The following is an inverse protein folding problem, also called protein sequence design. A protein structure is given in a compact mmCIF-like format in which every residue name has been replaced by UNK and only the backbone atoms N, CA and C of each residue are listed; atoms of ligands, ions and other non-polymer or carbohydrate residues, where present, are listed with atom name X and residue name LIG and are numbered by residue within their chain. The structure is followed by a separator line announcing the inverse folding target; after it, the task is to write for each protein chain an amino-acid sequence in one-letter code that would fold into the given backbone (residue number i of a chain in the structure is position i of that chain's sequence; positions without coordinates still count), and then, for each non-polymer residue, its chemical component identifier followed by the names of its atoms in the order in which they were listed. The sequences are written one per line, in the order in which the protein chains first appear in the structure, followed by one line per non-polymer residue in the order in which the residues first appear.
data_IF_693339019199
#
_entry.id   IF_693339019199
#
_cell.length_a   1.000
_cell.length_b   1.000
_cell.length_c   1.000
_cell.angle_alpha   90.00
_cell.angle_beta   90.00
_cell.angle_gamma   90.00
#
_symmetry.space_group_name_H-M   'P 1'
#
loop_
_entity.id
_entity.type
_entity.pdbx_description
1 polymer ?
#
# COMPACT_ATOMS: atom_id res chain seq x y z
N UNK A 1 31.56 35.44 13.50
CA UNK A 1 30.72 35.10 12.44
C UNK A 1 30.87 33.90 12.11
N UNK A 2 29.82 33.57 13.09
CA UNK A 2 29.14 31.72 12.97
C UNK A 2 28.05 31.36 11.88
N UNK A 3 27.92 30.24 11.84
CA UNK A 3 26.87 29.53 11.08
C UNK A 3 26.81 29.77 9.59
N UNK A 4 26.73 28.60 8.89
CA UNK A 4 26.23 27.20 8.87
C UNK A 4 26.60 26.17 8.63
N UNK A 5 27.45 25.41 9.83
CA UNK A 5 27.69 23.95 9.82
C UNK A 5 25.85 23.56 9.21
N UNK A 6 25.62 22.98 8.25
CA UNK A 6 24.45 22.15 8.00
C UNK A 6 24.89 20.93 8.97
N UNK A 7 24.21 20.80 9.37
CA UNK A 7 23.81 19.62 10.71
C UNK A 7 23.58 18.49 9.06
N UNK A 8 24.36 17.42 8.69
CA UNK A 8 24.12 16.32 8.66
C UNK A 8 23.29 15.65 9.58
N UNK A 9 21.54 15.75 9.17
CA UNK A 9 20.32 15.27 10.08
C UNK A 9 20.58 13.36 9.98
N UNK A 10 21.33 13.09 10.71
CA UNK A 10 21.60 11.65 10.96
C UNK A 10 20.19 10.75 10.35
N UNK A 11 20.54 10.75 9.04
CA UNK A 11 19.37 9.86 8.38
C UNK A 11 18.71 8.58 8.97
N UNK A 12 19.47 8.31 10.22
CA UNK A 12 18.59 7.10 10.94
C UNK A 12 17.20 6.52 10.98
N UNK A 13 16.50 6.44 10.23
CA UNK A 13 14.90 6.50 9.99
C UNK A 13 14.08 7.10 8.94
N UNK A 14 14.78 7.59 8.26
CA UNK A 14 13.86 8.35 6.87
C UNK A 14 13.63 7.60 5.88
N UNK A 15 12.45 7.21 5.30
CA UNK A 15 11.66 6.86 4.63
C UNK A 15 12.47 6.48 3.10
N UNK A 16 12.99 8.25 2.76
CA UNK A 16 13.77 8.30 1.60
C UNK A 16 14.77 9.06 2.12
N UNK A 17 16.35 8.73 1.61
CA UNK A 17 16.93 9.84 1.92
C UNK A 17 17.12 11.24 1.33
N UNK A 18 17.28 12.15 1.86
CA UNK A 18 17.01 13.23 1.25
C UNK A 18 15.67 14.15 0.88
N UNK A 19 14.44 13.27 0.98
CA UNK A 19 12.91 13.74 1.32
C UNK A 19 12.46 13.71 2.49
N UNK A 20 11.73 14.59 2.85
CA UNK A 20 10.66 14.58 3.86
C UNK A 20 9.68 13.66 4.16
N UNK A 21 9.53 12.85 5.44
CA UNK A 21 8.51 11.51 5.17
C UNK A 21 7.35 12.15 5.09
N UNK A 22 6.66 12.81 4.83
CA UNK A 22 5.07 12.96 4.29
C UNK A 22 5.28 13.27 3.28
N UNK A 23 5.79 13.36 2.14
CA UNK A 23 6.39 13.86 0.63
C UNK A 23 6.56 11.78 0.26
N UNK A 24 8.03 11.21 1.11
CA UNK A 24 7.89 10.00 1.11
C UNK A 24 6.28 8.89 1.00
N UNK A 25 5.61 9.23 2.03
CA UNK A 25 4.54 8.44 2.36
C UNK A 25 3.67 9.18 0.78
N UNK A 26 3.87 9.73 0.42
CA UNK A 26 2.89 10.34 -0.56
C UNK A 26 3.62 9.62 -1.95
N UNK A 27 4.37 9.62 -2.31
CA UNK A 27 5.72 8.85 -3.17
C UNK A 27 5.28 7.50 -3.54
N UNK A 28 5.25 6.86 -1.76
CA UNK A 28 5.18 5.51 -1.86
C UNK A 28 3.46 5.05 -1.89
N UNK A 29 2.49 5.63 -1.23
CA UNK A 29 1.32 5.88 -1.78
C UNK A 29 0.60 5.93 -3.14
N UNK A 30 1.49 6.77 -3.79
CA UNK A 30 1.06 6.70 -5.32
C UNK A 30 1.56 5.74 -6.25
N UNK A 31 2.94 4.93 -5.86
CA UNK A 31 2.89 3.44 -6.37
C UNK A 31 1.62 2.84 -6.36
N UNK A 32 1.40 2.22 -7.57
CA UNK A 32 0.32 1.23 -7.90
C UNK A 32 0.35 0.07 -6.47
N UNK A 33 -0.55 -0.59 -6.14
CA UNK A 33 -0.99 -1.51 -5.06
C UNK A 33 -0.09 -2.73 -5.73
N UNK A 34 -0.59 -3.22 -6.75
CA UNK A 34 0.26 -4.24 -7.01
C UNK A 34 1.85 -4.32 -7.22
N UNK A 35 2.45 -3.28 -6.64
CA UNK A 35 3.77 -3.13 -6.36
C UNK A 35 4.73 -2.89 -4.68
N UNK A 36 3.02 -2.94 -4.18
CA UNK A 36 3.85 -2.51 -2.34
C UNK A 36 4.42 -4.21 -2.00
N UNK A 37 3.58 -5.42 -2.55
CA UNK A 37 4.76 -6.39 -1.67
C UNK A 37 6.29 -6.05 -2.12
N UNK A 38 6.76 -5.92 -3.31
CA UNK A 38 8.07 -5.61 -3.57
C UNK A 38 8.71 -4.55 -3.21
N UNK A 39 7.78 -3.57 -3.16
CA UNK A 39 8.63 -2.22 -1.95
C UNK A 39 8.41 -2.39 -0.47
N UNK A 40 7.90 -2.97 0.27
CA UNK A 40 8.11 -3.97 1.49
C UNK A 40 9.25 -4.64 1.99
N UNK A 41 9.81 -4.96 0.93
CA UNK A 41 11.33 -5.89 1.07
C UNK A 41 12.32 -4.92 1.05
N UNK A 42 12.03 -3.41 0.24
CA UNK A 42 13.98 -2.52 0.12
C UNK A 42 14.01 -2.53 1.61
N UNK A 43 13.16 -1.91 2.47
CA UNK A 43 13.95 -1.83 3.87
C UNK A 43 13.02 -1.66 5.02
N UNK A 44 13.61 -1.73 6.13
CA UNK A 44 12.42 -1.67 7.60
C UNK A 44 11.39 -0.28 7.65
N UNK A 45 12.22 0.62 6.90
CA UNK A 45 11.07 2.06 7.10
C UNK A 45 10.01 1.83 5.72
N UNK A 46 10.46 1.59 4.81
CA UNK A 46 9.39 1.39 4.04
C UNK A 46 8.50 0.17 4.11
N UNK A 47 8.77 -1.04 5.04
CA UNK A 47 7.80 -1.48 5.17
C UNK A 47 6.95 -0.82 6.11
N UNK A 48 7.30 -0.19 7.00
CA UNK A 48 6.77 0.78 8.20
C UNK A 48 5.58 1.19 7.29
N UNK A 49 6.23 2.18 6.56
CA UNK A 49 5.19 3.25 5.64
C UNK A 49 4.36 2.74 5.11
N UNK A 50 4.59 1.45 4.30
CA UNK A 50 3.58 0.63 3.07
C UNK A 50 2.67 -0.04 4.16
N UNK A 51 3.09 -0.24 5.49
CA UNK A 51 1.91 -0.92 6.18
C UNK A 51 0.98 -0.32 7.49
N UNK A 52 0.92 1.02 7.12
CA UNK A 52 0.56 2.29 8.24
C UNK A 52 -1.05 3.02 7.60
N UNK A 53 -1.66 2.93 8.05
CA UNK A 53 -2.83 4.32 7.85
C UNK A 53 -2.87 4.85 7.37
N UNK A 54 -1.90 5.28 7.11
CA UNK A 54 -1.60 6.62 6.36
C UNK A 54 -1.54 6.41 4.79
N UNK A 55 -1.47 5.58 4.50
CA UNK A 55 -1.41 4.85 3.02
C UNK A 55 -2.85 5.17 2.68
N UNK A 56 -3.72 4.08 3.23
CA UNK A 56 -5.31 4.53 3.11
C UNK A 56 -5.83 5.90 3.30
N UNK A 57 -5.42 6.39 4.48
CA UNK A 57 -5.88 8.02 4.64
C UNK A 57 -5.71 8.96 2.88
N UNK A 58 -4.17 8.62 2.93
CA UNK A 58 -4.05 8.99 1.30
C UNK A 58 -4.89 8.54 0.02
N UNK A 59 -5.23 7.08 0.26
CA UNK A 59 -5.73 6.78 -1.25
C UNK A 59 -7.18 7.37 -1.02
N UNK A 60 -7.72 7.63 0.13
CA UNK A 60 -9.34 8.13 0.33
C UNK A 60 -9.37 9.70 0.28
N UNK A 61 -8.46 10.20 0.29
CA UNK A 61 -8.32 11.47 0.49
C UNK A 61 -8.06 12.34 -1.19
N UNK A 62 -7.36 11.46 -1.83
CA UNK A 62 -7.24 12.10 -2.91
C UNK A 62 -7.95 10.78 -4.09
N UNK A 63 -9.04 10.16 -3.77
CA UNK A 63 -9.56 9.66 -4.47
C UNK A 63 -8.89 8.82 -5.69
N UNK A 64 -7.82 8.04 -5.35
CA UNK A 64 -6.90 7.71 -6.25
C UNK A 64 -7.64 5.94 -6.60
N UNK A 65 -8.64 6.09 -7.18
CA UNK A 65 -9.49 4.86 -7.89
C UNK A 65 -9.09 4.12 -8.56
N UNK A 66 -7.80 3.08 -8.11
CA UNK A 66 -7.51 2.20 -8.93
C UNK A 66 -8.49 0.95 -8.85
N UNK A 67 -8.74 1.50 -10.47
CA UNK A 67 -9.57 -0.45 -10.97
C UNK A 67 -8.83 -1.56 -10.96
N UNK A 68 -9.08 -2.28 -9.61
CA UNK A 68 -8.71 -3.59 -9.33
C UNK A 68 -9.79 -4.94 -9.63
N UNK A 69 -9.34 -6.02 -9.91
CA UNK A 69 -10.04 -7.37 -9.92
C UNK A 69 -9.54 -8.33 -9.02
N UNK A 70 -10.72 -8.45 -8.30
CA UNK A 70 -10.27 -9.79 -6.77
C UNK A 70 -10.72 -10.64 -7.13
N UNK A 71 -9.88 -11.92 -7.15
CA UNK A 71 -10.09 -12.97 -7.27
C UNK A 71 -9.73 -14.04 -5.75
N UNK A 72 -11.24 -14.60 -5.54
CA UNK A 72 -10.75 -15.75 -4.40
C UNK A 72 -10.99 -16.92 -4.63
N UNK A 73 -9.78 -18.12 -4.64
CA UNK A 73 -10.19 -19.43 -5.12
C UNK A 73 -10.67 -20.14 -4.29
N UNK A 74 -10.70 -19.92 -2.89
CA UNK A 74 -11.81 -20.47 -1.88
C UNK A 74 -12.44 -19.33 -1.11
N UNK A 75 -12.81 -19.77 0.03
CA UNK A 75 -13.53 -18.97 0.85
C UNK A 75 -12.78 -18.41 1.60
N UNK A 76 -12.74 -16.40 1.72
CA UNK A 76 -11.93 -15.99 2.26
C UNK A 76 -11.41 -16.06 3.39
N UNK A 77 -11.77 -16.82 4.48
CA UNK A 77 -11.33 -17.52 5.49
C UNK A 77 -10.83 -18.33 5.68
N UNK A 78 -10.04 -19.02 4.51
CA UNK A 78 -10.04 -20.36 4.34
C UNK A 78 -8.34 -19.87 3.56
N UNK A 79 -8.53 -19.48 2.39
CA UNK A 79 -7.28 -18.65 1.54
C UNK A 79 -7.52 -16.96 1.32
N UNK A 80 -6.07 -16.41 1.21
CA UNK A 80 -5.89 -15.21 -0.03
C UNK A 80 -6.01 -14.64 -0.76
N UNK A 81 -7.36 -13.56 -1.23
CA UNK A 81 -7.09 -13.71 -2.72
C UNK A 81 -6.26 -13.00 -3.22
N UNK A 82 -6.33 -13.12 -4.82
CA UNK A 82 -5.51 -12.45 -5.59
C UNK A 82 -5.95 -11.01 -5.88
N UNK A 83 -5.29 -10.03 -6.40
CA UNK A 83 -5.64 -8.40 -7.10
C UNK A 83 -4.83 -8.32 -8.52
N UNK A 84 -6.24 -8.51 -9.40
CA UNK A 84 -5.58 -8.39 -10.22
C UNK A 84 -5.40 -6.52 -11.12
N UNK A 85 -3.97 -5.91 -11.11
CA UNK A 85 -4.65 -4.87 -12.06
C UNK A 85 -4.60 -4.89 -13.26
N UNK A 86 -5.22 -4.27 -14.22
CA UNK A 86 -5.57 -4.51 -15.59
C UNK A 86 -4.83 -3.18 -16.02
N UNK A 87 -4.41 -2.68 -15.30
CA UNK A 87 -3.29 -0.92 -15.99
C UNK A 87 -2.52 -1.54 -16.28
N UNK A 88 -1.21 -2.23 -15.19
CA UNK A 88 0.02 -2.54 -15.22
C UNK A 88 0.13 -3.82 -15.33
N UNK A 89 -1.16 -4.63 -15.54
CA UNK A 89 -1.16 -5.84 -16.31
C UNK A 89 -0.38 -7.00 -14.90
N UNK A 90 -0.36 -6.83 -13.62
CA UNK A 90 0.11 -7.15 -12.61
C UNK A 90 -0.49 -7.76 -11.78
N UNK A 91 0.02 -9.33 -11.23
CA UNK A 91 -0.82 -9.51 -10.02
C UNK A 91 -0.05 -9.67 -8.77
N UNK A 92 -1.58 -9.36 -7.44
CA UNK A 92 -0.49 -9.56 -6.42
C UNK A 92 -1.25 -9.88 -5.24
N UNK A 93 -0.42 -10.81 -4.84
CA UNK A 93 -1.73 -11.70 -3.44
C UNK A 93 -2.38 -10.50 -2.23
N UNK A 94 -3.64 -10.24 -2.14
CA UNK A 94 -4.52 -9.95 -0.90
C UNK A 94 -3.79 -10.53 0.68
N UNK A 95 -3.58 -9.56 1.42
CA UNK A 95 -3.54 -10.34 2.71
C UNK A 95 -4.51 -11.00 3.15
N UNK A 96 -4.61 -11.76 4.25
CA UNK A 96 -5.85 -12.55 4.62
C UNK A 96 -7.01 -11.65 4.86
N UNK A 97 -8.15 -11.73 3.89
CA UNK A 97 -8.99 -10.86 4.95
C UNK A 97 -9.59 -10.77 5.86
N UNK A 98 -9.62 -9.85 7.15
CA UNK A 98 -10.23 -10.35 8.16
C UNK A 98 -11.83 -10.75 8.05
N UNK A 99 -12.23 -12.02 8.61
CA UNK A 99 -13.60 -13.01 8.04
C UNK A 99 -14.69 -12.61 8.73
N UNK A 100 -15.15 -11.14 8.29
CA UNK A 100 -16.99 -10.91 8.60
C UNK A 100 -17.61 -11.58 6.92
N UNK A 101 -18.54 -12.63 7.22
CA UNK A 101 -19.03 -13.18 5.79
C UNK A 101 -20.21 -12.28 5.72
N UNK A 102 -21.00 -11.04 6.86
CA UNK A 102 -21.85 -10.38 6.27
C UNK A 102 -21.20 -9.43 5.27
N UNK A 103 -20.20 -9.11 5.16
CA UNK A 103 -19.48 -7.88 4.08
C UNK A 103 -19.13 -8.89 2.85
N UNK A 104 -18.70 -9.46 3.04
CA UNK A 104 -19.06 -10.12 1.47
C UNK A 104 -20.18 -10.84 1.05
N UNK A 105 -20.50 -10.70 0.25
CA UNK A 105 -21.96 -11.54 -0.73
C UNK A 105 -21.62 -12.76 -0.83
N UNK A 106 -22.22 -13.59 -1.08
CA UNK A 106 -21.77 -14.94 -1.39
C UNK A 106 -21.02 -15.03 -2.40
N UNK A 107 -20.94 -14.67 -3.27
CA UNK A 107 -20.00 -14.58 -4.45
C UNK A 107 -18.31 -14.38 -4.61
N UNK A 108 -17.53 -15.09 -4.57
CA UNK A 108 -16.35 -15.21 -4.72
C UNK A 108 -15.05 -14.41 -5.46
N UNK A 109 -16.60 -13.68 -6.55
CA UNK A 109 -16.19 -12.18 -6.97
C UNK A 109 -16.66 -10.93 -6.50
N UNK A 110 -16.50 -9.90 -5.96
CA UNK A 110 -16.68 -8.63 -5.73
C UNK A 110 -15.83 -7.62 -6.32
N UNK A 111 -16.57 -6.82 -7.49
CA UNK A 111 -16.08 -5.86 -7.91
C UNK A 111 -15.60 -4.19 -6.80
N UNK A 112 -14.93 -4.10 -5.93
CA UNK A 112 -14.64 -3.04 -5.27
C UNK A 112 -14.23 -1.90 -6.32
N UNK A 113 -15.18 -1.01 -6.27
CA UNK A 113 -15.04 -0.21 -7.37
C UNK A 113 -14.65 0.94 -5.92
N UNK A 114 -13.63 1.13 -5.26
CA UNK A 114 -13.53 2.14 -3.73
C UNK A 114 -12.17 1.19 -3.27
N UNK A 115 -10.75 1.90 -3.62
CA UNK A 115 -9.61 2.41 -2.85
C UNK A 115 -9.43 3.64 -3.32
#
# INVERSE_FOLDING_TARGET
METLRTRDKQFDGSIVPGLPDDLAHLCLAFVPLCHHGRLKVVCKSWHAALSSKILLNIHNRWKKAEEFLCIFRDDPSVAGGEIFDPRNNAWALLPLMPCDLSTYGLSNFYCTRRI
#
